data_IF_333983683724
#
_entry.id   IF_333983683724
#
_cell.length_a   1.000
_cell.length_b   1.000
_cell.length_c   1.000
_cell.angle_alpha   90.00
_cell.angle_beta   90.00
_cell.angle_gamma   90.00
#
_symmetry.space_group_name_H-M   'P 1'
#
loop_
_entity.id
_entity.type
_entity.pdbx_description
1 polymer ?
#
# COMPACT_ATOMS: atom_id res chain seq x y z
N UNK A 1 35.48 -43.33 -8.45
CA UNK A 1 34.56 -41.98 -8.20
C UNK A 1 34.14 -41.50 -6.37
N UNK A 2 32.61 -42.58 -6.19
CA UNK A 2 31.61 -42.52 -5.24
C UNK A 2 32.59 -42.55 -4.08
N UNK A 3 33.80 -43.60 -3.51
CA UNK A 3 33.99 -44.02 -2.42
C UNK A 3 35.06 -42.60 -1.44
N UNK A 4 35.31 -41.53 -2.82
CA UNK A 4 35.57 -40.06 -2.33
C UNK A 4 35.06 -38.83 -1.91
N UNK A 5 33.79 -38.78 -2.53
CA UNK A 5 32.57 -38.11 -2.07
C UNK A 5 32.37 -38.32 -0.66
N UNK A 6 31.81 -39.70 -0.61
CA UNK A 6 31.34 -40.91 0.78
C UNK A 6 32.45 -40.42 2.25
N UNK A 7 33.72 -40.14 1.57
CA UNK A 7 34.71 -40.00 2.69
C UNK A 7 34.47 -38.36 3.23
N UNK A 8 34.39 -37.54 2.01
CA UNK A 8 34.18 -36.16 2.34
C UNK A 8 33.15 -36.03 3.33
N UNK A 9 32.28 -36.43 3.35
CA UNK A 9 30.69 -36.17 3.58
C UNK A 9 30.56 -36.93 4.95
N UNK A 10 31.14 -37.95 5.11
CA UNK A 10 31.49 -38.46 6.55
C UNK A 10 32.46 -37.86 7.71
N UNK A 11 33.48 -37.28 7.20
CA UNK A 11 34.43 -36.70 7.88
C UNK A 11 33.69 -35.29 8.27
N UNK A 12 32.90 -34.23 7.73
CA UNK A 12 32.20 -33.09 8.08
C UNK A 12 31.39 -33.77 8.84
N UNK A 13 30.41 -34.72 8.84
CA UNK A 13 29.27 -34.92 9.78
C UNK A 13 29.86 -35.39 11.00
N UNK A 14 30.77 -35.98 11.22
CA UNK A 14 31.00 -36.75 12.92
C UNK A 14 32.23 -35.58 13.39
N UNK A 15 32.35 -34.31 12.97
CA UNK A 15 33.80 -33.37 13.66
C UNK A 15 32.89 -32.78 14.99
N UNK A 16 31.78 -33.07 15.26
CA UNK A 16 31.07 -32.17 16.59
C UNK A 16 31.12 -33.20 17.44
N UNK A 17 31.80 -33.29 18.52
CA UNK A 17 31.31 -33.75 19.74
C UNK A 17 30.46 -32.82 20.65
N UNK A 18 28.88 -33.95 20.88
CA UNK A 18 28.33 -33.26 21.98
C UNK A 18 28.10 -32.97 23.02
N UNK A 19 28.75 -31.55 23.41
CA UNK A 19 28.85 -31.00 24.14
C UNK A 19 27.30 -31.14 25.39
N UNK A 20 27.67 -31.50 26.81
CA UNK A 20 26.47 -31.66 27.70
C UNK A 20 26.37 -30.05 27.65
N UNK A 21 25.15 -29.57 27.31
CA UNK A 21 25.02 -28.61 27.79
C UNK A 21 23.42 -28.87 29.24
N UNK A 22 24.42 -28.21 30.46
CA UNK A 22 23.33 -28.70 31.86
C UNK A 22 23.18 -27.36 31.49
N UNK A 23 21.55 -27.71 31.58
CA UNK A 23 20.64 -26.33 32.03
C UNK A 23 20.45 -26.49 33.33
N UNK A 24 20.99 -25.42 33.66
CA UNK A 24 20.75 -25.26 35.10
C UNK A 24 19.24 -24.42 35.45
N UNK A 25 18.30 -25.03 35.52
CA UNK A 25 16.99 -24.64 35.71
C UNK A 25 17.20 -23.74 37.23
N UNK A 26 17.29 -22.15 36.87
CA UNK A 26 16.97 -21.16 37.76
C UNK A 26 15.68 -21.23 38.58
N UNK A 27 15.44 -21.80 39.52
CA UNK A 27 13.95 -21.62 40.04
C UNK A 27 14.10 -20.08 40.44
N UNK A 28 12.76 -19.39 39.63
CA UNK A 28 12.75 -17.87 39.82
C UNK A 28 12.69 -17.58 41.10
N UNK A 29 13.62 -17.00 41.80
CA UNK A 29 12.99 -15.49 42.66
C UNK A 29 11.69 -15.03 42.53
N UNK A 30 10.77 -15.31 43.22
CA UNK A 30 9.75 -14.76 43.78
C UNK A 30 9.69 -13.53 44.55
N UNK A 31 9.82 -12.66 43.64
CA UNK A 31 10.00 -10.87 44.04
C UNK A 31 8.51 -10.36 43.72
N UNK A 32 8.43 -9.81 44.99
CA UNK A 32 6.88 -9.49 44.74
C UNK A 32 6.42 -8.26 44.14
N UNK A 33 6.40 -8.32 42.80
CA UNK A 33 6.08 -6.91 41.64
C UNK A 33 4.41 -7.17 41.66
N UNK A 34 4.12 -7.68 41.97
CA UNK A 34 2.15 -7.86 41.57
C UNK A 34 1.63 -7.01 41.78
N UNK A 35 1.59 -5.77 42.70
CA UNK A 35 0.63 -4.74 42.35
C UNK A 35 0.68 -4.09 41.76
N UNK A 36 2.13 -3.48 40.71
CA UNK A 36 1.90 -2.65 39.57
C UNK A 36 1.40 -2.83 38.02
N UNK A 37 1.97 -4.66 38.09
CA UNK A 37 1.60 -5.00 36.80
C UNK A 37 -0.47 -5.09 36.97
N UNK A 38 -0.95 -5.28 37.90
CA UNK A 38 -2.51 -5.49 38.21
C UNK A 38 -3.12 -3.79 37.77
N UNK A 39 -2.50 -2.95 38.09
CA UNK A 39 -2.65 -1.89 38.14
C UNK A 39 -2.63 -0.86 36.76
N UNK A 40 -1.57 -1.20 36.12
CA UNK A 40 -1.23 -1.59 34.91
C UNK A 40 -2.20 -2.16 33.80
N UNK A 41 -2.64 -3.55 34.10
CA UNK A 41 -3.95 -4.24 33.27
C UNK A 41 -5.08 -3.47 33.36
N UNK A 42 -5.37 -2.96 35.08
CA UNK A 42 -6.79 -2.28 35.38
C UNK A 42 -7.09 -1.20 34.10
N UNK A 43 -5.32 -0.16 34.35
CA UNK A 43 -5.40 1.42 33.36
C UNK A 43 -5.96 0.56 31.88
N UNK A 44 -5.22 -0.47 31.34
CA UNK A 44 -5.52 -0.41 29.94
C UNK A 44 -6.78 -1.12 29.77
N UNK A 45 -7.59 -2.10 30.69
CA UNK A 45 -8.79 -2.69 30.57
C UNK A 45 -10.09 -1.25 30.80
N UNK A 46 -9.23 -0.50 31.51
CA UNK A 46 -10.24 0.99 31.39
C UNK A 46 -10.20 2.13 30.22
N UNK A 47 -8.78 1.87 29.82
CA UNK A 47 -9.05 2.47 28.25
C UNK A 47 -9.26 1.94 27.10
N UNK A 48 -9.32 0.27 27.27
CA UNK A 48 -9.86 -0.59 26.20
C UNK A 48 -11.72 0.24 26.19
N UNK A 49 -12.36 -0.22 27.31
CA UNK A 49 -13.67 -0.10 28.14
C UNK A 49 -14.38 1.53 27.38
N UNK A 50 -13.32 2.87 27.79
CA UNK A 50 -13.21 4.03 27.35
C UNK A 50 -13.58 4.24 25.72
N UNK A 51 -12.80 3.38 25.10
CA UNK A 51 -12.42 3.55 23.58
C UNK A 51 -13.88 2.52 23.02
N UNK A 52 -14.16 1.49 23.73
CA UNK A 52 -15.38 0.72 22.81
C UNK A 52 -16.82 1.86 23.78
N UNK A 53 -17.16 2.47 24.37
CA UNK A 53 -17.75 3.35 24.55
C UNK A 53 -17.80 4.64 23.71
N UNK A 54 -16.53 5.32 23.56
CA UNK A 54 -16.72 6.21 22.17
C UNK A 54 -16.89 5.58 20.66
N UNK A 55 -16.61 4.36 20.61
CA UNK A 55 -16.98 3.78 19.10
C UNK A 55 -18.37 3.51 19.00
N UNK A 56 -19.41 3.20 20.18
CA UNK A 56 -20.86 2.63 20.16
C UNK A 56 -21.49 4.60 19.91
N UNK A 57 -20.87 5.08 20.89
CA UNK A 57 -21.01 6.49 20.67
C UNK A 57 -21.58 7.14 19.62
N UNK A 58 -20.37 7.15 18.55
CA UNK A 58 -19.99 7.67 17.24
C UNK A 58 -21.35 6.78 16.17
N UNK A 59 -21.64 5.36 16.23
CA UNK A 59 -22.08 4.55 16.11
C UNK A 59 -23.69 4.74 15.76
N UNK A 60 -23.96 5.16 17.19
CA UNK A 60 -25.05 5.72 17.56
C UNK A 60 -25.82 7.31 16.94
N UNK A 61 -24.55 7.97 16.77
CA UNK A 61 -24.41 9.21 16.14
C UNK A 61 -24.62 9.32 14.76
N UNK A 62 -24.10 8.00 13.71
CA UNK A 62 -24.31 7.86 12.44
C UNK A 62 -26.10 7.03 12.35
N UNK A 63 -25.99 6.09 13.65
CA UNK A 63 -27.54 5.82 13.13
C UNK A 63 -28.63 7.06 12.78
N UNK A 64 -28.45 7.78 14.24
CA UNK A 64 -29.07 9.04 14.14
C UNK A 64 -29.82 10.06 12.83
N UNK A 65 -28.06 10.23 12.70
CA UNK A 65 -27.96 10.79 11.47
C UNK A 65 -28.56 10.83 10.03
N UNK A 66 -28.70 9.12 9.87
CA UNK A 66 -29.26 8.41 8.54
C UNK A 66 -30.52 8.70 8.31
N UNK A 67 -31.25 8.15 9.83
CA UNK A 67 -32.75 8.35 10.33
C UNK A 67 -33.06 9.97 9.68
N UNK A 68 -32.61 10.64 9.84
CA UNK A 68 -32.76 12.23 10.18
C UNK A 68 -33.30 12.30 8.43
N UNK A 69 -31.48 12.37 7.47
CA UNK A 69 -32.01 11.93 6.38
C UNK A 69 -32.67 11.33 5.57
N UNK A 70 -33.31 10.43 6.03
CA UNK A 70 -34.43 9.54 5.76
C UNK A 70 -35.61 10.07 5.85
N UNK A 71 -35.61 10.55 6.99
CA UNK A 71 -37.26 11.71 6.84
C UNK A 71 -37.31 13.34 6.74
N UNK A 72 -35.85 13.64 5.92
CA UNK A 72 -36.30 14.81 5.06
C UNK A 72 -36.51 14.73 3.60
N UNK A 73 -35.75 12.96 3.11
CA UNK A 73 -36.38 12.60 1.55
C UNK A 73 -37.84 12.20 1.46
N UNK A 74 -38.38 11.70 2.66
CA UNK A 74 -40.15 11.23 2.42
C UNK A 74 -40.73 12.08 2.64
N UNK A 75 -40.50 13.98 3.06
CA UNK A 75 -41.45 14.76 2.94
C UNK A 75 -41.54 15.52 1.93
N UNK A 76 -40.54 15.51 0.90
CA UNK A 76 -40.33 15.63 -0.71
C UNK A 76 -41.06 14.89 -2.07
N UNK A 77 -41.85 13.75 -1.60
CA UNK A 77 -42.36 13.23 -2.84
C UNK A 77 -43.85 12.94 -2.83
N UNK A 78 -44.50 13.87 -2.93
CA UNK A 78 -45.89 13.82 -4.06
C UNK A 78 -46.13 13.48 -5.08
N UNK A 79 -46.67 12.55 -5.60
CA UNK A 79 -46.15 11.92 -7.49
C UNK A 79 -47.28 13.25 -8.38
N UNK A 80 -45.99 13.60 -9.20
CA UNK A 80 -46.82 14.24 -10.49
C UNK A 80 -47.37 13.52 -11.43
N UNK A 81 -47.90 13.15 -12.59
CA UNK A 81 -47.92 12.60 -13.92
C UNK A 81 -47.43 12.03 -14.58
N UNK A 82 -46.69 10.94 -15.06
CA UNK A 82 -45.67 10.70 -15.70
C UNK A 82 -45.84 11.21 -17.17
N UNK A 83 -45.11 12.00 -17.31
CA UNK A 83 -44.01 12.02 -18.62
C UNK A 83 -43.19 10.97 -19.27
N UNK A 84 -43.50 10.50 -20.65
CA UNK A 84 -42.63 9.34 -21.00
C UNK A 84 -41.55 9.95 -21.19
N UNK A 85 -40.47 8.80 -20.60
CA UNK A 85 -38.62 8.88 -20.10
C UNK A 85 -38.71 9.11 -21.72
N UNK A 86 -38.07 10.02 -22.02
CA UNK A 86 -36.56 10.35 -22.94
C UNK A 86 -35.69 9.14 -22.57
N UNK A 87 -35.84 8.19 -24.03
CA UNK A 87 -34.61 6.64 -23.59
C UNK A 87 -33.72 7.77 -23.19
N UNK A 88 -32.43 6.83 -22.48
CA UNK A 88 -31.13 6.77 -21.80
C UNK A 88 -30.48 7.37 -22.81
N UNK A 89 -30.04 8.61 -23.19
CA UNK A 89 -28.43 8.92 -23.74
C UNK A 89 -27.10 8.38 -23.63
N UNK A 90 -26.89 6.68 -23.96
CA UNK A 90 -26.24 6.27 -23.78
C UNK A 90 -25.06 7.42 -24.06
N UNK A 91 -24.20 7.76 -22.75
CA UNK A 91 -22.73 8.37 -22.91
C UNK A 91 -21.83 7.65 -23.53
N UNK A 92 -21.54 7.94 -24.84
CA UNK A 92 -20.72 7.90 -25.97
C UNK A 92 -19.46 7.18 -24.94
N UNK A 93 -18.80 5.77 -25.23
CA UNK A 93 -17.85 5.78 -24.81
C UNK A 93 -16.48 6.62 -25.47
N UNK A 94 -15.76 7.43 -24.74
CA UNK A 94 -14.70 8.24 -25.07
C UNK A 94 -13.98 7.48 -25.37
N UNK A 95 -13.04 7.64 -26.90
CA UNK A 95 -12.69 6.11 -27.45
C UNK A 95 -11.29 6.03 -26.21
N UNK A 96 -10.97 4.79 -26.21
CA UNK A 96 -9.98 4.15 -25.32
C UNK A 96 -8.27 4.95 -25.62
N UNK A 97 -7.88 5.42 -24.88
CA UNK A 97 -6.40 5.43 -24.84
C UNK A 97 -6.04 4.61 -24.99
N UNK A 98 -4.60 4.48 -25.63
CA UNK A 98 -3.58 3.60 -25.44
C UNK A 98 -3.03 3.38 -24.16
N UNK A 99 -2.66 2.59 -23.40
CA UNK A 99 -1.81 2.16 -22.35
C UNK A 99 -0.73 3.23 -22.53
N UNK A 100 0.31 3.62 -21.69
CA UNK A 100 1.35 4.23 -21.73
C UNK A 100 2.16 3.38 -21.71
N UNK A 101 3.67 3.95 -22.15
CA UNK A 101 5.04 3.22 -22.14
C UNK A 101 5.38 2.78 -21.11
N UNK A 102 5.23 3.93 -19.89
CA UNK A 102 5.11 3.10 -18.36
C UNK A 102 5.12 1.56 -17.74
N UNK A 103 2.99 1.78 -18.64
CA UNK A 103 2.36 0.52 -18.15
C UNK A 103 2.77 -0.48 -18.81
N UNK A 104 3.79 -0.52 -20.00
CA UNK A 104 4.04 -1.33 -21.19
C UNK A 104 5.39 -2.11 -20.73
N UNK A 105 6.01 -0.84 -19.92
CA UNK A 105 7.27 -1.50 -19.33
C UNK A 105 7.42 -2.26 -17.97
N UNK A 106 6.48 -1.85 -17.00
CA UNK A 106 6.02 -2.78 -16.00
C UNK A 106 5.29 -3.85 -16.34
N UNK A 107 4.36 -3.97 -17.08
CA UNK A 107 3.87 -5.17 -17.31
C UNK A 107 4.93 -6.17 -18.37
N UNK A 108 5.93 -5.73 -19.27
CA UNK A 108 7.28 -6.74 -19.55
C UNK A 108 8.17 -7.06 -18.19
N UNK A 109 8.50 -6.19 -17.71
CA UNK A 109 9.26 -7.03 -16.73
C UNK A 109 8.53 -7.21 -15.22
N UNK A 110 7.64 -7.27 -14.84
CA UNK A 110 6.77 -7.77 -13.77
C UNK A 110 6.11 -8.99 -14.08
N UNK A 111 5.06 -8.88 -15.46
CA UNK A 111 4.50 -9.69 -15.81
C UNK A 111 5.03 -10.96 -17.09
N UNK A 112 6.03 -10.33 -17.52
CA UNK A 112 6.91 -10.97 -18.24
C UNK A 112 6.29 -10.82 -19.87
N UNK A 113 5.21 -9.88 -19.88
CA UNK A 113 3.95 -9.89 -21.20
C UNK A 113 3.97 -8.22 -21.05
N UNK A 114 4.18 -7.82 -22.91
CA UNK A 114 3.13 -6.28 -22.87
C UNK A 114 1.82 -6.21 -22.53
N UNK A 115 0.92 -7.16 -22.86
CA UNK A 115 -0.34 -6.94 -22.62
C UNK A 115 -1.21 -7.13 -20.92
N UNK A 116 -0.30 -7.38 -20.19
CA UNK A 116 -0.59 -7.15 -18.66
C UNK A 116 -1.41 -8.25 -18.24
N UNK A 117 -1.93 -8.20 -17.12
CA UNK A 117 -2.52 -9.04 -16.17
C UNK A 117 -4.22 -8.99 -16.48
N UNK A 118 -4.52 -8.43 -17.22
CA UNK A 118 -5.88 -8.28 -17.71
C UNK A 118 -6.47 -9.35 -18.92
N UNK A 119 -5.50 -9.67 -19.57
CA UNK A 119 -5.15 -10.51 -20.46
C UNK A 119 -5.74 -11.57 -20.03
N UNK A 120 -6.60 -12.78 -20.40
CA UNK A 120 -7.09 -14.21 -20.41
C UNK A 120 -8.08 -14.14 -18.82
N UNK A 121 -8.36 -12.74 -18.29
CA UNK A 121 -9.24 -13.51 -17.10
C UNK A 121 -10.75 -13.52 -17.79
N UNK A 122 -10.73 -15.14 -17.78
CA UNK A 122 -11.95 -15.50 -18.39
C UNK A 122 -13.05 -15.71 -17.14
N UNK A 123 -13.20 -15.56 -15.86
CA UNK A 123 -14.00 -15.77 -14.69
C UNK A 123 -14.03 -14.19 -14.06
N UNK A 124 -15.81 -13.48 -14.72
CA UNK A 124 -15.93 -11.88 -14.23
C UNK A 124 -16.70 -12.47 -13.12
N UNK A 125 -16.55 -11.97 -12.19
CA UNK A 125 -17.15 -11.09 -10.78
C UNK A 125 -18.05 -10.36 -11.65
N UNK A 126 -18.76 -10.40 -11.47
CA UNK A 126 -19.86 -9.12 -11.67
C UNK A 126 -18.92 -7.86 -10.87
N UNK A 127 -19.16 -6.53 -11.39
CA UNK A 127 -18.92 -5.35 -10.83
C UNK A 127 -19.32 -5.22 -9.78
N UNK A 128 -18.60 -4.70 -8.39
CA UNK A 128 -19.50 -4.76 -7.38
C UNK A 128 -18.51 -3.72 -6.81
N UNK A 129 -19.29 -2.28 -6.80
CA UNK A 129 -19.08 -0.90 -6.15
C UNK A 129 -19.67 -0.46 -4.91
N UNK A 130 -20.65 -1.56 -4.57
CA UNK A 130 -20.73 -1.53 -3.14
C UNK A 130 -20.31 -0.80 -2.11
N UNK A 131 -18.91 -1.10 -1.79
CA UNK A 131 -17.50 -0.68 -1.14
C UNK A 131 -17.63 1.42 -1.46
N UNK A 132 -18.48 2.09 -0.67
CA UNK A 132 -18.07 3.30 -1.06
C UNK A 132 -17.16 4.12 -0.45
N UNK A 133 -16.38 3.34 0.90
CA UNK A 133 -15.22 3.95 1.45
C UNK A 133 -13.86 4.05 0.53
N UNK A 134 -13.88 5.06 0.25
CA UNK A 134 -12.80 6.03 -0.51
C UNK A 134 -13.11 7.14 0.22
N UNK A 135 -12.51 7.78 1.12
CA UNK A 135 -12.20 8.92 1.97
C UNK A 135 -11.69 10.40 0.65
N UNK A 136 -10.63 10.20 0.36
CA UNK A 136 -10.16 10.74 -1.32
C UNK A 136 -11.09 11.86 -2.03
N UNK A 137 -11.26 12.93 -1.29
CA UNK A 137 -12.18 13.90 -1.93
C UNK A 137 -12.16 13.58 -3.68
N UNK A 138 -13.29 13.82 -5.05
CA UNK A 138 -12.73 14.19 -6.28
C UNK A 138 -12.08 15.47 -6.65
N UNK A 139 -12.83 16.41 -5.48
CA UNK A 139 -12.67 17.73 -6.24
C UNK A 139 -11.24 18.11 -5.70
N UNK A 140 -10.67 17.44 -5.10
CA UNK A 140 -9.68 17.59 -4.04
C UNK A 140 -8.44 16.94 -5.18
N UNK A 141 -8.76 15.31 -5.65
CA UNK A 141 -7.83 15.11 -6.56
C UNK A 141 -7.84 15.47 -7.86
N UNK A 142 -8.92 16.57 -8.44
CA UNK A 142 -9.20 17.00 -10.02
C UNK A 142 -8.05 18.59 -9.38
N UNK A 143 -8.25 18.86 -8.62
CA UNK A 143 -7.37 20.57 -8.00
C UNK A 143 -5.78 19.94 -8.16
N UNK A 144 -5.68 19.08 -7.60
CA UNK A 144 -4.37 18.77 -7.45
C UNK A 144 -3.64 17.95 -8.58
N UNK A 145 -4.14 17.60 -9.05
CA UNK A 145 -4.21 17.00 -10.34
C UNK A 145 -4.09 17.72 -11.75
N UNK A 146 -4.72 19.04 -11.90
CA UNK A 146 -4.67 20.00 -12.58
C UNK A 146 -3.32 21.03 -12.31
N UNK A 147 -2.61 20.75 -11.59
CA UNK A 147 -1.02 21.00 -10.97
C UNK A 147 -0.26 20.53 -11.33
N UNK A 148 -0.62 19.25 -10.48
CA UNK A 148 0.78 18.23 -10.62
C UNK A 148 0.84 17.10 -11.97
N UNK A 149 0.31 17.71 -12.70
CA UNK A 149 0.14 16.93 -14.21
C UNK A 149 0.64 15.22 -13.97
N UNK A 150 0.27 14.26 -12.85
CA UNK A 150 1.14 13.25 -12.90
C UNK A 150 0.91 12.11 -14.08
N UNK A 151 2.01 11.37 -14.60
CA UNK A 151 2.16 10.49 -15.72
C UNK A 151 1.94 9.21 -15.11
N UNK A 152 2.83 9.11 -13.71
CA UNK A 152 2.99 7.86 -12.96
C UNK A 152 2.32 7.84 -11.47
N UNK A 153 1.70 7.09 -11.27
CA UNK A 153 0.63 7.05 -9.84
C UNK A 153 0.87 5.42 -9.41
N UNK A 154 0.65 5.92 -7.81
CA UNK A 154 0.45 4.58 -7.19
C UNK A 154 -0.10 4.76 -6.22
N UNK A 155 -0.68 3.70 -5.91
CA UNK A 155 -1.92 3.41 -4.91
C UNK A 155 -1.36 1.70 -4.12
N UNK A 156 -1.42 1.92 -2.68
CA UNK A 156 -0.95 1.10 -1.62
C UNK A 156 -1.98 0.77 -1.00
N UNK A 157 -2.65 -0.62 -0.90
CA UNK A 157 -3.79 -0.45 -0.39
C UNK A 157 -4.96 -0.27 -1.41
N UNK A 158 -5.39 -1.11 -2.32
CA UNK A 158 -6.17 -1.18 -3.00
C UNK A 158 -7.82 -1.90 -3.33
N UNK A 159 -8.25 -2.78 -2.23
CA UNK A 159 -9.12 -3.67 -2.08
C UNK A 159 -9.84 -3.92 -3.19
N UNK A 160 -11.11 -3.42 -3.43
CA UNK A 160 -12.13 -3.75 -4.09
C UNK A 160 -12.24 -2.64 -5.25
N UNK A 161 -11.16 -1.51 -5.39
CA UNK A 161 -10.69 -0.58 -6.50
C UNK A 161 -11.32 0.77 -6.30
N UNK A 162 -12.11 1.11 -5.57
CA UNK A 162 -12.81 2.54 -4.94
C UNK A 162 -12.03 3.76 -5.81
N UNK A 163 -11.03 3.79 -4.56
CA UNK A 163 -10.11 4.86 -4.61
C UNK A 163 -9.23 4.40 -6.00
N UNK A 164 -8.74 3.48 -6.43
CA UNK A 164 -8.10 3.15 -7.82
C UNK A 164 -8.81 4.20 -8.90
N UNK A 165 -10.11 3.69 -8.90
CA UNK A 165 -11.27 4.46 -10.59
C UNK A 165 -10.98 5.82 -10.41
N UNK A 166 -11.26 6.62 -8.64
CA UNK A 166 -11.23 7.94 -8.74
C UNK A 166 -9.90 8.93 -9.08
N UNK A 167 -8.56 7.84 -8.54
CA UNK A 167 -7.72 8.15 -8.89
C UNK A 167 -7.58 8.27 -10.12
N UNK A 168 -7.58 7.18 -10.94
CA UNK A 168 -7.59 7.08 -12.33
C UNK A 168 -8.43 8.15 -13.12
N UNK A 169 -9.53 8.19 -12.88
CA UNK A 169 -10.66 9.13 -13.57
C UNK A 169 -9.93 10.74 -13.70
N UNK A 170 -9.44 10.90 -12.01
CA UNK A 170 -8.85 12.35 -11.81
C UNK A 170 -7.99 12.37 -12.90
N UNK A 171 -7.09 11.43 -12.80
CA UNK A 171 -6.07 11.85 -13.53
C UNK A 171 -5.97 11.47 -15.00
N UNK A 172 -7.23 10.73 -15.66
CA UNK A 172 -7.58 10.87 -17.22
C UNK A 172 -8.27 12.27 -17.28
N UNK A 173 -9.19 12.62 -16.75
CA UNK A 173 -9.87 13.64 -16.37
C UNK A 173 -8.65 15.10 -17.49
N UNK A 174 -7.99 15.38 -16.64
CA UNK A 174 -6.45 16.26 -16.58
C UNK A 174 -6.36 16.02 -17.86
N UNK A 175 -5.41 14.68 -18.21
CA UNK A 175 -4.86 14.24 -18.53
C UNK A 175 -5.98 14.32 -20.46
N UNK A 176 -7.02 15.00 -20.64
CA UNK A 176 -7.70 15.25 -21.59
C UNK A 176 -7.53 16.30 -21.90
N UNK A 177 -7.67 17.05 -20.83
CA UNK A 177 -7.66 18.96 -21.24
C UNK A 177 -6.33 19.22 -22.25
N UNK A 178 -4.86 18.25 -21.94
CA UNK A 178 -3.78 18.18 -23.00
C UNK A 178 -3.83 17.15 -24.13
N UNK A 179 -3.79 17.81 -24.90
CA UNK A 179 -3.88 16.38 -26.47
C UNK A 179 -2.33 16.12 -25.98
N UNK A 180 -1.51 16.32 -25.96
CA UNK A 180 0.21 16.14 -25.42
C UNK A 180 0.42 15.23 -24.72
N UNK A 181 -0.45 14.91 -23.46
CA UNK A 181 -0.27 14.63 -22.20
C UNK A 181 -0.44 13.01 -22.58
N UNK A 182 0.65 12.26 -21.85
CA UNK A 182 0.75 10.72 -21.98
C UNK A 182 -0.37 10.27 -21.21
N UNK A 183 -1.05 8.51 -21.66
CA UNK A 183 -2.02 8.03 -20.60
C UNK A 183 -1.33 7.84 -19.48
N UNK A 184 -2.14 8.37 -18.09
CA UNK A 184 -1.45 7.82 -17.24
C UNK A 184 -1.16 6.85 -17.17
N UNK A 185 -0.59 6.01 -15.89
CA UNK A 185 -0.25 4.82 -15.22
C UNK A 185 -0.55 4.66 -14.06
N UNK A 186 -1.40 4.15 -13.04
CA UNK A 186 -1.82 4.12 -11.75
C UNK A 186 -1.57 2.66 -11.83
N UNK A 187 -0.30 2.45 -10.73
CA UNK A 187 -0.02 0.94 -9.77
C UNK A 187 -1.29 1.12 -8.80
N UNK A 188 -1.78 -0.23 -8.39
CA UNK A 188 -2.75 -1.05 -7.33
C UNK A 188 -1.94 -1.81 -7.04
N UNK A 189 -1.11 -1.84 -5.75
CA UNK A 189 -0.60 -2.07 -4.89
C UNK A 189 -1.80 -3.19 -3.73
N UNK A 190 -1.87 -4.46 -3.69
CA UNK A 190 -2.56 -4.93 -2.23
C UNK A 190 -2.23 -6.53 -2.78
N UNK A 191 -2.16 -6.81 -1.53
CA UNK A 191 -2.25 -8.68 -1.41
C UNK A 191 -2.98 -9.39 -2.19
N UNK A 192 -4.53 -8.58 -1.76
CA UNK A 192 -5.88 -8.72 -2.12
C UNK A 192 -5.92 -10.23 -1.43
N UNK A 193 -5.47 -10.34 -0.21
CA UNK A 193 -5.47 -11.01 1.16
C UNK A 193 -6.87 -10.60 2.52
N UNK A 194 -6.45 -9.49 2.26
CA UNK A 194 -7.10 -8.70 3.04
C UNK A 194 -6.74 -8.28 4.23
N UNK A 195 -6.90 -7.63 5.43
CA UNK A 195 -6.43 -7.46 6.33
C UNK A 195 -6.57 -8.48 7.76
N UNK A 196 -5.94 -8.19 8.85
CA UNK A 196 -5.94 -9.31 9.65
C UNK A 196 -7.27 -9.21 11.02
N UNK A 197 -8.19 -7.37 10.41
CA UNK A 197 -9.17 -7.60 11.56
C UNK A 197 -10.41 -8.02 10.75
N UNK A 198 -10.52 -7.99 9.38
CA UNK A 198 -11.31 -8.93 8.40
C UNK A 198 -11.10 -10.48 8.73
N UNK A 199 -9.82 -10.79 8.69
CA UNK A 199 -9.79 -12.55 8.86
C UNK A 199 -10.68 -12.76 10.64
N UNK A 200 -10.12 -12.00 11.38
CA UNK A 200 -10.89 -12.21 12.96
C UNK A 200 -11.64 -11.70 12.94
N UNK A 201 -13.20 -10.86 11.73
CA UNK A 201 -14.19 -10.42 12.05
C UNK A 201 -14.45 -9.35 13.12
N UNK A 202 -13.07 -9.11 13.20
CA UNK A 202 -13.69 -7.72 14.88
C UNK A 202 -14.30 -7.05 14.84
N UNK A 203 -14.75 -6.68 13.59
CA UNK A 203 -16.24 -6.31 13.12
C UNK A 203 -17.18 -6.72 12.18
N UNK A 204 -18.55 -7.52 13.04
CA UNK A 204 -19.31 -8.44 12.22
C UNK A 204 -19.57 -7.68 11.00
N UNK A 205 -19.22 -8.51 10.04
CA UNK A 205 -19.58 -9.03 8.71
C UNK A 205 -18.29 -8.17 7.83
N UNK A 206 -17.47 -7.98 8.39
CA UNK A 206 -16.01 -7.46 7.62
C UNK A 206 -15.77 -8.90 6.57
N UNK A 207 -15.59 -9.74 7.48
CA UNK A 207 -15.17 -11.23 6.78
C UNK A 207 -15.43 -10.89 5.34
N UNK A 208 -16.69 -10.81 5.23
CA UNK A 208 -17.66 -11.20 4.08
C UNK A 208 -17.33 -10.24 2.72
N UNK A 209 -16.37 -8.97 3.49
CA UNK A 209 -15.62 -8.01 2.48
C UNK A 209 -14.26 -9.17 1.79
N UNK A 210 -13.59 -9.74 2.26
CA UNK A 210 -13.28 -10.96 1.54
C UNK A 210 -13.30 -11.82 0.51
N UNK A 211 -14.77 -12.22 -0.15
CA UNK A 211 -15.38 -12.81 -0.59
C UNK A 211 -15.07 -14.40 -0.92
N UNK A 212 -15.01 -14.88 0.35
CA UNK A 212 -13.75 -16.43 0.22
C UNK A 212 -15.04 -17.51 -0.43
N UNK A 213 -13.68 -17.73 -1.15
CA UNK A 213 -14.48 -19.17 -2.28
C UNK A 213 -13.51 -20.32 -1.61
N UNK A 214 -14.39 -21.70 -0.91
CA UNK A 214 -13.08 -22.74 -0.40
C UNK A 214 -12.72 -22.06 0.45
N UNK A 215 -12.47 -21.13 1.18
CA UNK A 215 -11.47 -20.56 1.93
C UNK A 215 -10.23 -19.50 1.86
N UNK A 216 -10.16 -19.76 0.61
CA UNK A 216 -9.68 -18.36 -0.50
C UNK A 216 -10.17 -17.23 -0.88
N UNK A 217 -9.74 -15.73 -0.35
CA UNK A 217 -10.41 -14.19 -0.67
C UNK A 217 -10.34 -14.88 -2.46
N UNK A 218 -11.31 -13.53 -2.78
CA UNK A 218 -11.83 -13.36 -4.02
C UNK A 218 -11.53 -11.79 -4.52
N UNK A 219 -10.64 -10.73 -3.65
CA UNK A 219 -10.84 -9.90 -3.57
C UNK A 219 -10.00 -8.98 -4.95
N UNK A 220 -8.63 -9.92 -5.15
CA UNK A 220 -8.16 -10.11 -6.83
C UNK A 220 -8.92 -9.95 -7.91
N UNK A 221 -10.20 -10.89 -7.89
CA UNK A 221 -10.55 -11.20 -9.09
C UNK A 221 -11.81 -9.82 -8.73
N UNK A 222 -12.32 -9.33 -8.07
CA UNK A 222 -13.24 -8.46 -7.69
C UNK A 222 -12.82 -7.63 -8.12
N UNK A 223 -11.59 -6.80 -7.37
CA UNK A 223 -10.68 -5.73 -7.92
C UNK A 223 -10.38 -5.68 -9.44
N UNK A 224 -9.98 -6.91 -10.15
CA UNK A 224 -10.08 -7.05 -11.98
C UNK A 224 -11.45 -6.41 -12.33
N UNK A 225 -12.17 -6.77 -11.91
CA UNK A 225 -14.23 -6.51 -12.58
C UNK A 225 -14.33 -5.25 -12.85
N UNK A 226 -14.34 -5.09 -11.18
CA UNK A 226 -14.50 -3.60 -10.95
C UNK A 226 -13.54 -2.24 -11.93
N UNK A 227 -11.94 -2.54 -12.13
CA UNK A 227 -11.15 -1.52 -12.53
C UNK A 227 -11.51 -2.11 -13.74
N UNK A 228 -12.25 -2.99 -14.83
CA UNK A 228 -12.18 -3.45 -16.02
C UNK A 228 -12.00 -2.40 -17.02
N UNK A 229 -12.83 -1.07 -17.34
CA UNK A 229 -12.97 0.03 -17.64
C UNK A 229 -11.86 1.07 -17.53
N UNK A 230 -10.79 0.82 -17.05
CA UNK A 230 -9.66 1.70 -16.71
C UNK A 230 -8.48 0.88 -16.71
N UNK A 231 -8.46 -0.40 -17.46
CA UNK A 231 -7.68 -1.27 -17.42
C UNK A 231 -5.88 -0.93 -18.51
N UNK A 232 -5.99 0.20 -18.87
CA UNK A 232 -5.52 0.99 -19.98
C UNK A 232 -4.32 1.79 -18.68
N UNK A 233 -5.25 2.30 -18.13
CA UNK A 233 -4.38 3.33 -16.76
C UNK A 233 -4.19 2.48 -15.27
N UNK A 234 -4.94 1.62 -15.21
CA UNK A 234 -4.95 0.77 -13.72
C UNK A 234 -4.14 -0.54 -14.04
N UNK A 235 -2.85 -0.56 -13.43
CA UNK A 235 -2.31 -2.11 -13.98
C UNK A 235 -2.11 -2.58 -11.84
N UNK A 236 -3.21 -4.03 -11.60
CA UNK A 236 -2.99 -4.54 -10.49
C UNK A 236 -1.28 -4.93 -9.94
N UNK A 237 -0.85 -4.96 -8.67
CA UNK A 237 0.40 -5.23 -8.83
C UNK A 237 0.37 -6.40 -7.42
N UNK A 238 0.00 -7.92 -7.24
CA UNK A 238 -0.54 -8.39 -6.14
C UNK A 238 0.58 -8.35 -5.51
N UNK A 239 0.88 -7.83 -4.37
CA UNK A 239 2.40 -7.86 -3.52
C UNK A 239 1.67 -7.18 -2.72
N UNK A 240 2.42 -7.68 -1.22
CA UNK A 240 2.35 -6.77 0.39
C UNK A 240 3.19 -5.60 -0.46
N UNK A 241 2.72 -4.24 0.38
CA UNK A 241 3.48 -3.09 0.47
C UNK A 241 5.03 -2.95 0.23
N UNK A 242 5.39 -3.77 1.36
CA UNK A 242 6.86 -3.21 1.18
C UNK A 242 7.51 -4.55 0.32
N UNK A 243 7.27 -5.16 -0.54
CA UNK A 243 7.63 -6.08 -1.24
C UNK A 243 7.27 -5.25 -2.56
N UNK A 244 5.96 -4.77 -3.40
CA UNK A 244 5.49 -3.78 -4.43
C UNK A 244 6.50 -2.81 -4.23
N UNK A 245 6.82 -2.24 -2.87
CA UNK A 245 8.13 -0.89 -3.39
C UNK A 245 9.10 -1.22 -3.55
N UNK A 246 9.52 -2.05 -3.37
CA UNK A 246 10.96 -2.68 -3.06
C UNK A 246 11.19 -2.94 -4.58
N UNK A 247 10.46 -3.51 -5.45
CA UNK A 247 10.10 -4.07 -6.79
C UNK A 247 10.29 -2.74 -7.39
N UNK A 248 9.32 -1.99 -7.48
CA UNK A 248 9.29 -0.57 -7.74
C UNK A 248 10.37 0.17 -7.68
N UNK A 249 11.32 0.34 -6.38
CA UNK A 249 12.40 0.91 -6.28
C UNK A 249 13.38 0.36 -7.37
N UNK A 250 13.74 -0.49 -7.53
CA UNK A 250 14.49 -1.42 -8.00
C UNK A 250 14.25 -0.98 -9.58
N UNK A 251 13.31 -1.29 -10.12
CA UNK A 251 12.78 -0.69 -11.58
C UNK A 251 13.69 0.42 -11.48
N UNK A 252 12.79 1.86 -10.73
CA UNK A 252 13.38 2.92 -11.08
C UNK A 252 14.75 3.14 -11.08
N UNK A 253 15.56 2.33 -10.43
CA UNK A 253 16.93 2.65 -9.88
C UNK A 253 17.93 2.17 -11.46
N UNK A 254 17.15 1.56 -11.88
CA UNK A 254 17.41 0.33 -12.92
C UNK A 254 17.15 1.23 -14.65
N UNK A 255 16.25 2.19 -14.23
CA UNK A 255 15.65 3.40 -15.49
C UNK A 255 14.85 2.41 -16.37
N UNK A 256 14.14 1.83 -15.43
CA UNK A 256 13.41 1.37 -16.27
C UNK A 256 11.85 1.69 -16.95
N UNK A 257 11.35 2.78 -15.56
CA UNK A 257 10.45 3.52 -15.14
C UNK A 257 11.04 4.46 -14.22
N UNK A 258 10.09 5.82 -14.17
CA UNK A 258 10.11 6.98 -13.30
C UNK A 258 9.58 6.66 -12.00
N UNK A 259 10.11 7.32 -11.04
CA UNK A 259 9.46 7.26 -10.03
C UNK A 259 8.30 8.00 -10.16
N UNK A 260 7.52 7.32 -9.04
CA UNK A 260 5.73 8.10 -9.25
C UNK A 260 5.45 9.27 -8.39
N UNK A 261 5.19 9.93 -9.33
CA UNK A 261 4.52 11.37 -9.10
C UNK A 261 3.82 11.57 -8.15
N UNK A 262 3.16 11.01 -7.99
CA UNK A 262 1.75 10.83 -6.67
C UNK A 262 1.58 9.28 -6.28
N UNK A 263 1.47 9.24 -4.80
CA UNK A 263 1.33 7.91 -4.31
C UNK A 263 0.05 7.80 -3.17
N UNK A 264 -0.83 7.13 -3.63
CA UNK A 264 -1.57 6.90 -2.20
C UNK A 264 -1.68 6.21 -0.88
N UNK A 265 -1.57 5.96 0.01
CA UNK A 265 -1.03 5.00 0.99
C UNK A 265 -3.03 4.77 2.00
N UNK A 266 -2.84 3.44 2.02
CA UNK A 266 -4.36 3.11 2.46
C UNK A 266 -3.89 2.04 2.65
N UNK A 267 -2.84 1.02 3.16
CA UNK A 267 -2.84 0.22 3.63
C UNK A 267 -3.03 -0.77 5.20
N UNK A 268 -1.72 -0.51 5.46
CA UNK A 268 -1.41 -0.91 7.14
C UNK A 268 -2.19 0.37 8.26
N UNK A 269 -2.95 -0.52 9.20
CA UNK A 269 -3.21 0.24 10.03
C UNK A 269 -2.88 -0.16 11.31
N UNK A 270 -1.54 -0.76 11.12
CA UNK A 270 -0.77 -1.31 12.37
C UNK A 270 0.70 -0.78 12.82
N UNK A 271 0.44 -0.04 13.83
CA UNK A 271 1.88 0.73 14.30
C UNK A 271 3.09 0.22 14.26
N UNK A 272 3.97 0.81 13.59
CA UNK A 272 4.98 0.27 12.70
C UNK A 272 5.30 -0.35 11.40
N UNK A 273 4.71 -1.11 11.25
CA UNK A 273 3.91 -1.33 9.91
C UNK A 273 3.48 -0.24 8.82
N UNK A 274 2.64 0.91 9.49
CA UNK A 274 2.29 1.92 8.54
C UNK A 274 3.63 3.15 8.51
N UNK A 275 4.32 2.83 9.85
CA UNK A 275 5.73 3.92 9.45
C UNK A 275 6.77 2.91 8.35
N UNK A 276 6.78 2.12 8.48
CA UNK A 276 7.72 0.92 6.90
C UNK A 276 7.15 1.31 6.03
N UNK A 277 5.88 1.76 5.36
CA UNK A 277 5.36 1.87 4.28
C UNK A 277 5.20 3.72 3.83
N UNK A 278 5.16 4.29 5.19
CA UNK A 278 5.59 5.66 4.80
C UNK A 278 6.56 6.21 4.23
N UNK A 279 7.45 5.28 4.84
CA UNK A 279 8.96 5.37 4.81
C UNK A 279 9.29 4.67 3.16
N UNK A 280 8.51 3.87 3.09
CA UNK A 280 9.40 3.34 1.33
C UNK A 280 8.06 3.85 0.39
N UNK A 281 7.43 4.42 0.76
CA UNK A 281 6.06 5.35 -0.26
C UNK A 281 7.14 6.51 -0.59
N UNK A 282 7.34 7.14 0.42
CA UNK A 282 7.84 8.28 0.65
C UNK A 282 9.18 8.33 0.13
N UNK A 283 10.04 7.23 -0.29
CA UNK A 283 11.58 7.78 -0.65
C UNK A 283 11.34 6.84 -2.20
N UNK A 284 10.23 6.36 -2.81
CA UNK A 284 9.48 6.35 -3.74
C UNK A 284 9.03 7.34 -4.85
N UNK A 285 8.98 8.71 -4.16
CA UNK A 285 8.44 9.90 -4.58
C UNK A 285 10.23 10.44 -5.48
N UNK A 286 9.93 11.30 -6.46
CA UNK A 286 10.84 12.38 -7.00
C UNK A 286 11.13 13.56 -6.12
N UNK A 287 11.47 14.45 -6.32
CA UNK A 287 11.37 15.81 -5.93
C UNK A 287 10.04 16.32 -6.54
N UNK A 288 9.47 17.07 -5.39
CA UNK A 288 8.00 17.86 -5.54
C UNK A 288 7.55 16.43 -5.62
N UNK A 289 7.13 15.07 -5.67
CA UNK A 289 6.29 14.09 -5.63
C UNK A 289 4.91 14.25 -4.19
N UNK A 290 3.92 14.10 -3.98
CA UNK A 290 3.12 13.55 -3.21
C UNK A 290 2.62 12.69 -2.62
N UNK A 291 2.74 12.41 -1.07
CA UNK A 291 2.24 10.98 -0.59
C UNK A 291 0.84 11.98 0.04
N UNK A 292 -0.05 11.18 -0.35
CA UNK A 292 -1.62 11.51 0.40
C UNK A 292 -1.94 9.97 1.44
N UNK A 293 -1.95 9.70 2.84
CA UNK A 293 -2.16 8.69 2.93
C UNK A 293 -3.78 8.79 3.90
N UNK A 294 -3.86 7.53 3.96
CA UNK A 294 -5.67 7.50 4.83
C UNK A 294 -5.79 7.56 6.26
N UNK A 295 -6.93 7.92 6.67
CA UNK A 295 -6.93 7.21 8.18
C UNK A 295 -6.08 8.08 9.01
N UNK A 296 -6.09 9.29 8.53
CA UNK A 296 -5.26 9.94 9.65
C UNK A 296 -6.05 10.06 11.57
N UNK A 297 -6.91 9.70 11.38
CA UNK A 297 -7.85 9.83 13.14
C UNK A 297 -7.71 7.88 13.89
N UNK A 298 -7.18 7.25 13.08
CA UNK A 298 -6.44 6.40 13.62
C UNK A 298 -5.25 6.61 14.31
N UNK A 299 -5.14 6.07 16.18
CA UNK A 299 -3.95 6.81 15.92
C UNK A 299 -2.40 5.40 16.16
N UNK A 300 -2.42 4.24 15.37
CA UNK A 300 -1.80 4.30 14.71
C UNK A 300 -1.05 4.46 13.92
N UNK A 301 -1.54 5.34 12.82
CA UNK A 301 -1.29 5.60 11.45
C UNK A 301 -1.02 7.09 11.82
N UNK A 302 -1.75 8.16 12.88
CA UNK A 302 -0.93 9.50 13.55
C UNK A 302 0.12 9.51 14.19
N UNK A 303 0.49 8.54 15.06
CA UNK A 303 1.65 7.99 15.76
C UNK A 303 2.80 8.10 14.99
N UNK A 304 2.52 7.25 13.69
CA UNK A 304 3.61 6.47 12.87
C UNK A 304 3.90 7.72 11.67
N UNK A 305 3.02 8.75 11.13
CA UNK A 305 3.24 9.69 10.47
C UNK A 305 3.92 10.87 11.49
N UNK A 306 3.39 10.77 12.64
CA UNK A 306 4.33 12.00 14.09
C UNK A 306 5.63 11.00 14.25
N UNK A 307 6.14 9.97 14.33
CA UNK A 307 7.67 9.51 14.08
C UNK A 307 8.27 9.56 12.74
N UNK A 308 7.58 9.36 11.42
CA UNK A 308 8.39 9.69 10.28
C UNK A 308 9.24 11.08 10.67
N UNK A 309 7.91 12.09 10.68
CA UNK A 309 8.09 13.72 10.98
C UNK A 309 8.99 14.25 11.57
N UNK A 310 9.53 13.16 12.71
CA UNK A 310 10.65 13.41 13.30
C UNK A 310 11.93 13.18 12.45
N UNK A 311 12.45 12.57 11.41
CA UNK A 311 13.39 12.10 10.64
C UNK A 311 13.68 12.79 9.80
N UNK A 312 12.59 13.50 9.15
CA UNK A 312 12.71 14.43 8.27
C UNK A 312 12.65 16.29 8.64
N UNK A 313 13.77 16.92 7.63
CA UNK A 313 14.05 18.06 7.90
C UNK A 313 11.95 19.13 7.89
N UNK A 314 12.31 19.71 9.32
CA UNK A 314 11.20 20.41 9.31
C UNK A 314 10.53 21.59 8.15
N UNK A 315 9.40 21.02 7.76
CA UNK A 315 9.17 22.27 6.55
C UNK A 315 8.90 23.63 7.90
N UNK A 316 9.08 24.91 6.66
CA UNK A 316 9.22 25.92 7.53
C UNK A 316 8.27 26.81 6.44
N UNK A 317 8.57 26.80 5.50
CA UNK A 317 7.23 27.91 4.41
C UNK A 317 6.05 27.03 3.74
N UNK A 318 5.13 27.92 4.18
CA UNK A 318 3.81 28.03 3.96
C UNK A 318 3.40 28.10 2.55
N UNK A 319 4.23 28.30 1.87
CA UNK A 319 3.75 28.79 0.47
C UNK A 319 3.99 28.04 -0.67
N UNK A 320 3.80 26.07 -0.47
CA UNK A 320 3.92 25.40 -1.95
C UNK A 320 2.77 25.83 -2.37
N UNK A 321 2.62 26.52 -4.12
CA UNK A 321 1.88 26.73 -4.91
C UNK A 321 0.77 25.30 -5.57
N UNK A 322 1.92 24.23 -5.31
CA UNK A 322 1.09 23.20 -5.42
C UNK A 322 -0.06 23.28 -4.29
N UNK A 323 -0.08 23.43 -3.39
CA UNK A 323 -1.22 23.10 -2.37
C UNK A 323 -2.01 24.17 -2.32
N UNK A 324 -1.20 25.32 -2.54
CA UNK A 324 -1.76 26.92 -2.22
C UNK A 324 -3.47 26.78 -2.84
N UNK A 325 -4.67 26.64 -1.68
CA UNK A 325 -5.93 27.01 -2.29
C UNK A 325 -6.86 25.30 -2.97
N UNK A 326 -6.15 24.76 -2.63
CA UNK A 326 -7.03 22.91 -3.05
C UNK A 326 -7.51 23.00 -1.91
N UNK A 327 -9.04 22.54 -2.80
CA UNK A 327 -9.83 22.36 -1.80
C UNK A 327 -9.95 21.06 -0.47
N UNK A 328 -10.89 21.36 0.38
CA UNK A 328 -10.99 20.49 1.37
C UNK A 328 -9.42 20.56 2.46
N UNK A 329 -8.24 21.03 1.84
CA UNK A 329 -7.11 21.45 2.46
C UNK A 329 -7.03 22.13 4.11
N UNK A 330 -7.48 21.26 4.96
CA UNK A 330 -7.84 22.51 6.18
C UNK A 330 -6.93 22.65 7.39
N UNK A 331 -5.54 22.29 7.06
CA UNK A 331 -4.63 22.94 8.34
C UNK A 331 -2.91 22.48 7.70
N UNK A 332 -2.06 22.73 8.57
CA UNK A 332 -0.85 22.62 7.96
C UNK A 332 -0.02 22.28 9.61
N UNK A 333 -0.33 21.44 9.69
CA UNK A 333 0.34 20.93 11.05
C UNK A 333 2.33 21.73 11.09
N UNK A 334 2.42 21.98 12.14
CA UNK A 334 3.68 22.76 12.59
C UNK A 334 5.10 21.51 12.21
N UNK A 335 4.36 20.31 12.51
CA UNK A 335 5.21 19.15 12.23
C UNK A 335 5.76 18.62 10.32
N UNK A 336 4.82 19.84 9.16
CA UNK A 336 5.23 20.28 8.41
C UNK A 336 4.37 18.72 7.13
N UNK A 337 3.45 18.51 7.58
CA UNK A 337 2.24 17.98 6.60
C UNK A 337 1.00 18.83 6.76
N UNK A 338 0.52 18.28 5.24
CA UNK A 338 -1.68 18.67 5.49
C UNK A 338 -2.09 17.85 5.46
N UNK A 339 -3.74 18.32 6.27
CA UNK A 339 -5.09 17.55 6.88
C UNK A 339 -5.83 17.97 5.57
N UNK A 340 -6.73 16.72 5.35
CA UNK A 340 -8.08 17.31 4.68
C UNK A 340 -9.13 16.70 5.29
N UNK A 341 -9.82 17.41 5.29
CA UNK A 341 -11.65 17.88 6.13
C UNK A 341 -11.97 16.84 5.21
N UNK A 342 -11.86 15.43 5.66
CA UNK A 342 -12.08 13.97 5.78
C UNK A 342 -13.07 13.16 6.33
N UNK A 343 -14.13 12.65 6.82
CA UNK A 343 -13.70 11.52 8.02
C UNK A 343 -13.94 10.31 7.80
N UNK A 344 -13.26 9.61 7.87
CA UNK A 344 -11.52 9.61 8.44
C UNK A 344 -10.41 10.81 7.95
N UNK A 345 -9.94 11.78 8.33
CA UNK A 345 -9.16 12.93 7.93
C UNK A 345 -8.52 12.36 7.29
N UNK A 346 -7.73 12.48 5.46
CA UNK A 346 -6.46 12.05 5.11
C UNK A 346 -5.31 13.10 5.60
N UNK A 347 -4.21 12.51 5.18
CA UNK A 347 -3.11 13.37 5.55
C UNK A 347 -1.98 13.42 4.09
N UNK A 348 -1.34 15.25 4.09
CA UNK A 348 -0.90 14.61 2.76
C UNK A 348 0.93 15.15 3.42
N UNK A 349 1.99 14.19 2.54
CA UNK A 349 3.59 14.75 2.70
C UNK A 349 3.36 15.35 0.86
N UNK A 350 4.47 16.33 1.12
CA UNK A 350 5.09 16.78 0.01
C UNK A 350 6.70 16.64 0.11
N UNK A 351 7.42 15.49 -1.13
CA UNK A 351 8.67 15.86 -0.94
C UNK A 351 9.87 17.00 -1.55
N UNK A 352 10.74 17.47 -0.83
CA UNK A 352 10.92 18.57 -0.75
C UNK A 352 12.31 18.05 -2.31
N UNK A 353 12.58 19.84 -2.30
CA UNK A 353 13.99 20.02 -3.37
C UNK A 353 15.34 19.17 -2.85
N UNK A 354 16.01 18.78 -3.24
CA UNK A 354 16.99 17.98 -3.32
C UNK A 354 16.99 16.43 -2.75
N UNK A 355 15.91 15.76 -2.10
CA UNK A 355 15.47 14.58 -1.32
C UNK A 355 14.98 13.90 -2.41
N UNK A 356 15.48 12.41 -2.27
CA UNK A 356 14.93 11.53 -3.09
C UNK A 356 15.37 11.57 -4.16
N UNK A 357 17.09 11.91 -4.88
CA UNK A 357 17.32 11.58 -6.06
C UNK A 357 17.52 9.96 -5.92
N UNK A 358 17.58 9.70 -7.36
CA UNK A 358 18.16 8.54 -7.90
C UNK A 358 18.93 7.39 -7.52
N UNK A 359 19.81 8.62 -7.30
CA UNK A 359 21.60 8.00 -6.63
C UNK A 359 21.58 7.82 -5.19
N UNK A 360 20.68 8.20 -4.26
CA UNK A 360 20.68 7.99 -2.53
C UNK A 360 19.51 6.57 -2.91
N UNK A 361 18.63 6.84 -3.90
CA UNK A 361 17.68 5.62 -3.33
C UNK A 361 18.68 4.08 -4.18
N UNK A 362 19.70 4.14 -4.40
CA UNK A 362 20.44 3.52 -5.28
C UNK A 362 21.49 3.40 -4.03
N UNK A 363 21.78 4.25 -3.43
CA UNK A 363 23.00 3.89 -2.21
C UNK A 363 22.05 3.23 -1.27
N UNK A 364 20.63 3.77 -0.83
CA UNK A 364 20.32 3.28 0.29
C UNK A 364 19.73 1.72 -0.15
N UNK A 365 18.67 1.15 -1.31
CA UNK A 365 19.58 -0.42 -1.53
C UNK A 365 20.42 -1.27 -2.17
N UNK A 366 21.31 -0.82 -1.98
CA UNK A 366 22.46 -1.40 -2.26
C UNK A 366 23.12 -1.68 -0.63
N UNK A 367 23.20 -0.76 0.38
CA UNK A 367 23.01 -0.82 1.56
C UNK A 367 21.99 -2.22 2.38
N UNK A 368 20.81 -1.70 1.82
CA UNK A 368 20.24 -2.51 2.59
C UNK A 368 20.02 -3.82 1.84
N UNK A 369 20.80 -4.33 0.71
CA UNK A 369 20.51 -5.94 -0.19
C UNK A 369 22.21 -6.30 0.16
N UNK A 370 23.43 -5.08 0.71
CA UNK A 370 24.32 -6.28 1.00
C UNK A 370 25.08 -5.41 2.38
N UNK A 371 24.05 -4.79 2.96
CA UNK A 371 25.16 -4.10 4.30
C UNK A 371 25.74 -3.02 3.91
N UNK A 372 26.24 -2.10 4.90
CA UNK A 372 27.13 -1.12 4.68
C UNK A 372 28.87 -1.15 4.50
N UNK A 373 28.84 -2.70 5.25
CA UNK A 373 30.26 -3.36 4.26
C UNK A 373 29.91 -4.54 4.35
N UNK A 374 30.68 -4.82 3.10
CA UNK A 374 30.73 -6.18 2.35
C UNK A 374 31.05 -7.62 2.84
N UNK A 375 31.17 -6.94 4.20
CA UNK A 375 31.70 -8.07 5.02
C UNK A 375 30.32 -9.26 5.42
N UNK A 376 29.26 -9.07 5.30
CA UNK A 376 28.61 -9.90 5.50
C UNK A 376 28.40 -10.94 4.88
N UNK A 377 28.94 -10.92 3.29
CA UNK A 377 29.36 -12.10 2.88
C UNK A 377 30.62 -12.25 2.93
N UNK A 378 30.32 -13.83 4.28
CA UNK A 378 32.04 -14.25 4.28
C UNK A 378 32.65 -14.82 3.08
N UNK A 379 33.39 -14.59 2.78
CA UNK A 379 34.17 -14.72 1.72
C UNK A 379 34.62 -16.12 1.36
N UNK A 380 34.07 -16.78 0.48
CA UNK A 380 34.23 -18.08 0.25
C UNK A 380 35.24 -18.77 0.85
N UNK A 381 35.63 -19.37 1.82
CA UNK A 381 36.91 -20.02 1.77
C UNK A 381 37.43 -20.97 0.33
N UNK A 382 38.35 -21.02 0.98
CA UNK A 382 39.51 -22.11 -0.03
C UNK A 382 38.03 -23.50 -0.57
N UNK A 383 37.62 -24.04 1.17
CA UNK A 383 37.13 -24.79 1.06
C UNK A 383 35.54 -25.05 0.18
N UNK A 384 35.24 -23.92 0.21
CA UNK A 384 33.51 -23.29 -0.61
C UNK A 384 33.86 -23.23 -1.77
N UNK A 385 35.38 -22.94 -2.00
CA UNK A 385 35.75 -22.63 -3.74
C UNK A 385 35.41 -24.17 -4.00
N UNK A 386 36.22 -24.88 -3.52
CA UNK A 386 36.17 -26.63 -3.81
C UNK A 386 35.08 -27.20 -4.06
N UNK A 387 34.74 -27.08 -3.22
CA UNK A 387 33.13 -28.05 -2.61
C UNK A 387 31.93 -27.33 -3.90
N UNK A 388 32.42 -26.05 -4.37
CA UNK A 388 31.21 -25.25 -5.88
C UNK A 388 32.10 -26.14 -6.40
N UNK A 389 33.00 -26.14 -6.71
CA UNK A 389 34.10 -26.62 -8.20
C UNK A 389 33.35 -28.16 -8.31
N UNK A 390 33.48 -28.80 -7.20
CA UNK A 390 33.20 -30.22 -7.24
C UNK A 390 32.05 -30.50 -8.01
N UNK A 391 30.56 -29.39 -7.14
CA UNK A 391 29.58 -29.53 -7.89
C UNK A 391 29.29 -29.06 -8.93
N UNK A 392 29.84 -28.22 -9.78
CA UNK A 392 30.14 -28.06 -11.12
C UNK A 392 30.64 -29.30 -12.03
N UNK A 393 31.68 -29.77 -11.22
CA UNK A 393 31.97 -30.90 -12.53
C UNK A 393 30.93 -32.09 -12.05
N UNK A 394 30.51 -32.02 -11.05
CA UNK A 394 29.36 -33.52 -10.73
C UNK A 394 28.10 -32.89 -11.69
N UNK A 395 27.73 -31.37 -12.17
CA UNK A 395 26.48 -31.61 -12.87
C UNK A 395 26.86 -31.68 -14.24
N UNK A 396 28.43 -31.29 -14.16
CA UNK A 396 28.93 -31.55 -15.74
C UNK A 396 28.80 -32.94 -16.41
N UNK A 397 29.06 -34.04 -15.47
CA UNK A 397 29.06 -35.02 -15.65
C UNK A 397 27.60 -36.07 -15.61
N UNK A 398 26.53 -35.49 -15.31
CA UNK A 398 25.44 -35.78 -15.04
C UNK A 398 24.35 -34.95 -16.44
N UNK A 399 25.02 -34.15 -16.88
CA UNK A 399 24.61 -33.72 -18.04
C UNK A 399 25.44 -34.47 -19.25
#
# INVERSE_FOLDING_TARGET
>A
LLPKVATILQKRLCGRRPGTLFYQISTPVRHQQQPEQEKQREQEQQQQQQQQQRQQQTQQNHHHRQQELSRTITIASKPSPAKPAKPAETSAEAPSRSPSWIYQALCKHIHGTLEGPFMGVRHALPEDHSYASTNLPEDFLQALFERLQPSFLLEIGSFKGGSALRIADAALSVARNDATAPTPCLVCVDTFLGDAQMWLDRNPGWRDGLLLENGFPRLYWQFMANVQRRREVILPLPLASLSATRVLQQLAVRQVVPLPEFVYLDSAHVQGETLMEIIQAFRLLPEGGVLVGDDLDWPAVESDLLAFLQTEPPVTGSEDPLLLGLPNLFFRADSGYWVLDTTPRQWLLRKRAGAGRLSELRHILEVEDYGETTTEYVALTDADREALQCYHEGVALME
#
